data_IF_382833707742
#
_entry.id   IF_382833707742
#
_cell.length_a   1.000
_cell.length_b   1.000
_cell.length_c   1.000
_cell.angle_alpha   90.00
_cell.angle_beta   90.00
_cell.angle_gamma   90.00
#
_symmetry.space_group_name_H-M   'P 1'
#
loop_
_entity.id
_entity.type
_entity.pdbx_description
1 polymer ?
#
# COMPACT_ATOMS: atom_id res chain seq x y z
N UNK A 1 3.25 -37.70 -6.29
CA UNK A 1 4.16 -36.19 -7.19
C UNK A 1 4.50 -34.97 -5.58
N UNK A 2 5.41 -35.27 -5.35
CA UNK A 2 5.77 -34.90 -4.03
C UNK A 2 5.19 -33.56 -3.02
N UNK A 3 5.21 -33.47 -1.66
CA UNK A 3 5.23 -32.71 -0.87
C UNK A 3 5.47 -31.51 -0.95
N UNK A 4 4.83 -30.62 -0.54
CA UNK A 4 5.09 -29.00 -0.01
C UNK A 4 4.65 -29.04 1.46
N UNK A 5 5.68 -29.38 2.46
CA UNK A 5 5.30 -29.01 3.74
C UNK A 5 5.22 -27.69 4.22
N UNK A 6 3.85 -27.71 4.62
CA UNK A 6 3.11 -27.52 5.83
C UNK A 6 4.15 -27.33 6.85
N UNK A 7 4.74 -26.46 7.11
CA UNK A 7 6.13 -25.85 8.01
C UNK A 7 5.60 -24.84 8.73
N UNK A 8 5.35 -23.88 9.69
CA UNK A 8 5.97 -23.43 10.82
C UNK A 8 4.45 -22.41 10.74
N UNK A 9 3.52 -22.48 11.26
CA UNK A 9 2.50 -21.60 12.10
C UNK A 9 3.30 -21.08 13.39
N UNK A 10 4.16 -19.82 13.59
CA UNK A 10 4.20 -18.79 14.53
C UNK A 10 4.77 -17.72 14.35
N UNK A 11 4.46 -17.27 13.55
CA UNK A 11 4.99 -15.65 13.13
C UNK A 11 4.03 -14.26 12.30
N UNK A 12 2.99 -15.10 12.08
CA UNK A 12 1.86 -14.67 11.25
C UNK A 12 1.93 -13.39 10.93
N UNK A 13 2.46 -12.42 10.52
CA UNK A 13 2.36 -11.20 10.35
C UNK A 13 3.20 -10.84 8.45
N UNK A 14 4.27 -11.84 8.54
CA UNK A 14 5.32 -11.76 7.20
C UNK A 14 5.29 -12.92 6.68
N UNK A 15 4.87 -13.52 5.21
CA UNK A 15 4.71 -14.38 4.65
C UNK A 15 6.26 -15.11 4.46
N UNK A 16 6.67 -16.12 4.81
CA UNK A 16 7.53 -17.55 4.81
C UNK A 16 8.48 -17.06 3.63
N UNK A 17 7.75 -17.02 1.93
CA UNK A 17 8.15 -16.36 0.92
C UNK A 17 9.32 -15.31 1.18
N UNK A 18 8.22 -14.21 1.67
CA UNK A 18 9.02 -12.86 2.05
C UNK A 18 10.08 -12.89 2.77
N UNK A 19 10.10 -13.30 3.48
CA UNK A 19 11.32 -13.67 4.96
C UNK A 19 12.50 -14.63 3.96
N UNK A 20 12.31 -15.26 3.59
CA UNK A 20 13.16 -16.14 3.22
C UNK A 20 14.01 -15.21 1.72
N UNK A 21 13.10 -14.40 0.84
CA UNK A 21 14.11 -13.17 0.06
C UNK A 21 14.53 -12.56 0.77
N UNK A 22 13.77 -11.87 2.14
CA UNK A 22 14.89 -10.58 2.37
C UNK A 22 16.44 -11.48 3.37
N UNK A 23 16.08 -12.68 4.04
CA UNK A 23 17.59 -13.39 4.44
C UNK A 23 18.32 -13.31 3.44
N UNK A 24 18.14 -13.48 2.10
CA UNK A 24 18.99 -13.71 0.46
C UNK A 24 19.65 -12.35 0.36
N UNK A 25 18.75 -11.23 1.17
CA UNK A 25 19.45 -9.62 1.02
C UNK A 25 19.20 -8.91 2.03
N UNK A 26 20.75 -8.73 2.56
CA UNK A 26 21.14 -8.30 3.58
C UNK A 26 20.72 -7.08 3.62
N UNK A 27 20.94 -6.02 3.20
CA UNK A 27 20.23 -4.98 2.88
C UNK A 27 19.05 -4.24 2.55
N UNK A 28 18.04 -5.57 1.91
CA UNK A 28 16.67 -5.45 2.10
C UNK A 28 16.07 -5.94 4.02
N UNK A 29 16.62 -6.77 4.53
CA UNK A 29 16.82 -7.22 5.66
C UNK A 29 17.02 -6.06 6.88
N UNK A 30 17.65 -5.35 6.76
CA UNK A 30 17.83 -4.28 7.18
C UNK A 30 17.09 -3.02 7.42
N UNK A 31 16.31 -2.15 6.06
CA UNK A 31 15.69 -1.39 6.08
C UNK A 31 14.08 -2.41 6.18
N UNK A 32 13.97 -3.48 6.07
CA UNK A 32 12.89 -4.34 6.24
C UNK A 32 12.53 -3.96 7.99
N UNK A 33 13.60 -4.05 8.94
CA UNK A 33 14.04 -3.87 10.31
C UNK A 33 13.39 -2.41 10.58
N UNK A 34 13.89 -1.52 9.89
CA UNK A 34 13.56 -0.41 9.78
C UNK A 34 12.48 0.31 9.82
N UNK A 35 11.72 -0.43 8.62
CA UNK A 35 9.87 -0.28 8.30
C UNK A 35 9.32 0.05 9.25
N UNK A 36 8.26 0.72 9.34
CA UNK A 36 7.12 1.18 10.13
C UNK A 36 6.17 0.13 10.11
N UNK A 37 5.40 -0.44 11.12
CA UNK A 37 4.49 -1.70 11.23
C UNK A 37 3.70 -1.82 9.76
N UNK A 38 3.29 -0.23 9.60
CA UNK A 38 2.31 0.30 8.43
C UNK A 38 2.80 -0.01 7.53
N UNK A 39 4.42 0.11 6.96
CA UNK A 39 5.01 -0.26 5.82
C UNK A 39 5.30 -1.78 5.48
N UNK A 40 5.36 -2.42 6.87
CA UNK A 40 5.63 -3.94 6.42
C UNK A 40 3.80 -4.30 6.40
N UNK A 41 2.99 -3.85 6.98
CA UNK A 41 1.54 -4.52 6.31
C UNK A 41 1.53 -4.23 5.44
N UNK A 42 1.62 -2.81 4.07
CA UNK A 42 1.77 -2.81 2.68
C UNK A 42 2.37 -3.36 1.93
N UNK A 43 3.20 -3.85 1.97
CA UNK A 43 4.20 -5.18 1.22
C UNK A 43 3.38 -6.22 1.60
N UNK A 44 3.20 -6.42 2.73
CA UNK A 44 1.91 -8.15 2.50
C UNK A 44 1.23 -8.00 1.77
N UNK A 45 0.39 -6.98 2.00
CA UNK A 45 -0.96 -7.16 1.37
C UNK A 45 -0.83 -6.90 -0.28
N UNK A 46 0.55 -6.16 -0.06
CA UNK A 46 0.55 -6.20 -2.29
C UNK A 46 1.30 -7.30 -2.39
N UNK A 47 1.97 -8.30 -1.70
CA UNK A 47 2.20 -9.46 -1.72
C UNK A 47 1.48 -10.57 -1.90
N UNK A 48 0.28 -10.22 -1.36
CA UNK A 48 -0.82 -10.97 -0.99
C UNK A 48 -1.89 -11.22 -1.97
N UNK A 49 -1.66 -9.95 -2.67
CA UNK A 49 -3.19 -9.63 -3.81
C UNK A 49 -2.83 -10.33 -4.68
N UNK A 50 -1.70 -10.25 -5.16
CA UNK A 50 -1.19 -11.64 -6.14
C UNK A 50 -1.68 -12.93 -6.21
N UNK A 51 -2.65 -13.47 -6.53
CA UNK A 51 -3.73 -14.79 -6.69
C UNK A 51 -2.59 -15.78 -7.53
N UNK A 52 -1.66 -15.34 -8.37
CA UNK A 52 -0.71 -15.88 -9.11
C UNK A 52 0.45 -16.12 -8.35
N UNK A 53 1.05 -17.66 -8.68
CA UNK A 53 2.04 -17.88 -7.53
C UNK A 53 3.41 -17.10 -8.58
N UNK A 54 3.16 -17.04 -9.75
CA UNK A 54 4.25 -16.30 -10.60
C UNK A 54 4.44 -15.30 -10.37
N UNK A 55 3.50 -14.52 -10.27
CA UNK A 55 3.34 -13.02 -9.89
C UNK A 55 3.95 -12.76 -8.13
N UNK A 56 3.45 -13.58 -7.55
CA UNK A 56 3.99 -13.52 -6.22
C UNK A 56 5.16 -13.26 -6.28
N UNK A 57 5.95 -14.29 -6.61
CA UNK A 57 7.85 -14.24 -6.65
C UNK A 57 8.40 -13.13 -7.21
N UNK A 58 7.77 -12.57 -8.35
CA UNK A 58 8.32 -11.51 -8.83
C UNK A 58 7.92 -10.50 -7.93
N UNK A 59 6.75 -10.18 -7.31
CA UNK A 59 5.95 -9.25 -6.23
C UNK A 59 7.38 -9.22 -5.29
N UNK A 60 7.87 -10.32 -4.58
CA UNK A 60 8.72 -10.53 -3.48
C UNK A 60 10.59 -9.98 -3.99
N UNK A 61 10.67 -10.35 -5.16
CA UNK A 61 12.12 -9.78 -5.70
C UNK A 61 12.04 -8.24 -5.92
N UNK A 62 10.73 -8.01 -6.14
CA UNK A 62 10.60 -6.21 -6.65
C UNK A 62 10.46 -5.56 -4.93
N UNK A 63 9.98 -6.49 -4.26
CA UNK A 63 9.78 -6.24 -3.06
C UNK A 63 11.50 -5.69 -2.27
N UNK A 64 12.19 -6.77 -2.63
CA UNK A 64 13.60 -6.52 -2.08
C UNK A 64 14.42 -5.92 -2.61
N UNK A 65 14.66 -5.63 -4.21
CA UNK A 65 14.97 -4.34 -4.85
C UNK A 65 14.77 -2.97 -4.49
N UNK A 66 13.51 -3.28 -3.79
CA UNK A 66 12.84 -1.80 -3.49
C UNK A 66 13.36 -1.50 -2.22
N UNK A 67 13.69 -2.35 -1.12
CA UNK A 67 13.76 -2.19 -0.06
C UNK A 67 15.38 -1.76 -0.02
N UNK A 68 15.99 -2.47 -1.17
CA UNK A 68 17.97 -2.14 -1.20
C UNK A 68 18.63 -0.71 -1.75
N UNK A 69 17.35 -0.58 -2.48
CA UNK A 69 17.15 0.79 -2.94
C UNK A 69 16.27 2.12 -2.09
N UNK A 70 15.89 1.47 -0.56
CA UNK A 70 15.42 2.57 -0.03
C UNK A 70 14.42 3.13 0.19
N UNK A 71 13.58 2.21 -0.67
CA UNK A 71 12.46 2.36 -1.20
C UNK A 71 11.41 1.48 -0.11
N UNK A 72 10.91 2.77 0.64
CA UNK A 72 9.96 2.19 2.19
C UNK A 72 8.38 1.84 1.53
N UNK A 73 8.42 1.54 0.29
CA UNK A 73 6.65 1.16 -0.13
C UNK A 73 6.84 0.70 -1.43
N UNK A 74 5.71 -0.37 -1.81
CA UNK A 74 5.72 -0.99 -2.89
C UNK A 74 5.19 0.28 -4.27
N UNK A 75 5.65 0.24 -5.02
CA UNK A 75 5.45 1.76 -5.96
C UNK A 75 4.29 1.81 -6.84
N UNK A 76 3.20 1.01 -6.56
CA UNK A 76 2.00 1.19 -7.32
C UNK A 76 1.28 1.06 -7.00
N UNK A 77 0.91 1.33 -5.40
CA UNK A 77 -0.76 1.13 -4.45
C UNK A 77 -0.87 2.80 -4.38
N UNK A 78 -1.31 3.31 -5.40
CA UNK A 78 -2.27 4.24 -5.50
C UNK A 78 -3.03 4.26 -6.34
N UNK A 79 -4.26 3.44 -6.37
CA UNK A 79 -5.46 3.16 -6.74
C UNK A 79 -6.48 4.47 -6.96
N UNK A 80 -5.70 5.53 -7.11
CA UNK A 80 -7.06 6.14 -7.10
C UNK A 80 -7.66 6.12 -8.05
N UNK A 81 -9.23 5.86 -6.84
CA UNK A 81 -10.46 5.41 -7.84
C UNK A 81 -10.94 6.45 -8.83
N UNK A 82 -11.30 6.48 -10.05
CA UNK A 82 -11.89 6.96 -11.27
C UNK A 82 -12.70 8.24 -10.29
N UNK A 83 -13.63 7.95 -9.45
CA UNK A 83 -14.49 9.12 -9.10
C UNK A 83 -13.59 9.92 -8.11
N UNK A 84 -12.42 9.33 -7.29
CA UNK A 84 -11.43 10.26 -6.75
C UNK A 84 -10.79 11.43 -7.76
N UNK A 85 -10.12 11.32 -8.59
CA UNK A 85 -9.75 11.38 -10.23
C UNK A 85 -10.84 12.73 -11.01
N UNK A 86 -12.25 12.21 -10.71
CA UNK A 86 -13.14 13.26 -11.36
C UNK A 86 -13.11 14.40 -9.85
N UNK A 87 -13.16 13.44 -8.98
CA UNK A 87 -13.60 14.78 -8.28
C UNK A 87 -12.47 16.14 -8.20
N UNK A 88 -11.00 15.05 -8.01
CA UNK A 88 -9.94 16.31 -7.97
C UNK A 88 -9.67 17.22 -8.79
N UNK A 89 -10.32 16.24 -10.32
CA UNK A 89 -9.82 17.38 -11.49
C UNK A 89 -11.01 18.84 -11.26
N UNK A 90 -11.95 18.62 -10.77
CA UNK A 90 -12.68 19.86 -10.93
C UNK A 90 -12.17 20.49 -9.60
N UNK A 91 -11.47 20.65 -8.65
CA UNK A 91 -11.25 21.36 -7.51
C UNK A 91 -9.95 21.37 -7.70
N UNK A 92 -8.92 22.47 -8.60
CA UNK A 92 -7.78 22.64 -8.69
C UNK A 92 -6.66 22.91 -7.14
N UNK A 93 -7.71 23.05 -6.04
CA UNK A 93 -6.65 23.38 -4.77
C UNK A 93 -6.63 21.99 -4.11
N UNK A 94 -7.88 21.39 -4.09
CA UNK A 94 -7.68 20.12 -3.95
C UNK A 94 -6.99 18.84 -4.94
N UNK A 95 -6.63 19.36 -5.62
CA UNK A 95 -5.87 18.35 -6.58
C UNK A 95 -3.74 18.69 -6.11
N UNK A 96 -3.68 20.22 -6.14
CA UNK A 96 -2.59 20.70 -6.09
C UNK A 96 -2.09 20.06 -4.48
N UNK A 97 -3.04 19.96 -3.46
CA UNK A 97 -2.96 19.73 -1.98
C UNK A 97 -2.57 18.28 -2.02
N UNK A 98 -3.64 17.32 -3.03
CA UNK A 98 -3.20 15.87 -3.22
C UNK A 98 -2.27 15.62 -3.52
N UNK A 99 -1.00 16.24 -4.60
CA UNK A 99 -0.35 16.24 -5.20
C UNK A 99 1.09 16.27 -4.50
N UNK A 100 0.82 17.43 -3.28
CA UNK A 100 1.49 17.85 -2.18
C UNK A 100 1.46 16.87 -1.27
N UNK A 101 0.54 16.02 -0.56
CA UNK A 101 0.49 14.93 0.03
C UNK A 101 1.58 14.09 -0.01
N UNK A 102 1.86 12.97 1.24
CA UNK A 102 3.01 12.72 1.16
C UNK A 102 1.77 10.99 0.90
N UNK A 103 3.05 10.01 0.41
CA UNK A 103 1.86 8.69 0.31
C UNK A 103 1.74 8.00 1.23
N UNK A 104 1.70 8.39 2.50
CA UNK A 104 0.99 7.75 3.73
C UNK A 104 -0.08 8.72 3.88
N UNK A 105 -0.35 10.10 4.01
CA UNK A 105 -1.50 10.60 3.74
C UNK A 105 -2.76 10.42 2.66
N UNK A 106 -1.76 10.31 1.78
CA UNK A 106 -3.07 10.00 0.36
C UNK A 106 -3.75 8.50 0.49
N UNK A 107 -2.89 7.70 1.40
CA UNK A 107 -3.49 6.08 1.82
C UNK A 107 -4.38 5.98 2.84
N UNK A 108 -4.04 7.37 3.84
CA UNK A 108 -5.21 7.96 5.08
C UNK A 108 -6.46 8.43 3.95
N UNK A 109 -6.50 9.01 3.22
CA UNK A 109 -7.77 9.32 2.43
C UNK A 109 -8.66 8.32 2.03
N UNK A 110 -7.34 7.56 1.14
CA UNK A 110 -7.93 6.24 0.51
C UNK A 110 -8.76 4.96 1.30
N UNK A 111 -8.03 4.95 2.43
CA UNK A 111 -8.09 3.91 3.07
C UNK A 111 -9.74 4.26 3.87
N UNK A 112 -9.53 5.46 4.33
CA UNK A 112 -10.92 6.04 4.74
C UNK A 112 -11.98 6.16 3.95
N UNK A 113 -11.75 6.69 2.50
CA UNK A 113 -12.76 6.36 1.59
C UNK A 113 -13.40 5.01 1.54
N UNK A 114 -12.55 3.98 1.18
CA UNK A 114 -12.71 2.44 0.99
C UNK A 114 -13.60 1.61 1.77
N UNK A 115 -13.14 2.53 3.51
CA UNK A 115 -13.68 1.95 4.82
C UNK A 115 -15.25 2.47 4.46
N UNK A 116 -16.11 2.58 3.56
CA UNK A 116 -17.49 2.83 3.68
C UNK A 116 -17.54 1.94 2.41
N UNK A 117 -18.40 1.22 3.26
CA UNK A 117 -18.94 -0.40 2.36
C UNK A 117 -20.37 -0.17 1.55
N UNK A 118 -20.84 1.30 1.53
CA UNK A 118 -22.05 1.48 0.67
C UNK A 118 -21.38 2.52 -0.20
N UNK A 119 -22.34 2.52 -1.78
CA UNK A 119 -21.46 3.43 -2.71
C UNK A 119 -21.52 4.92 -2.28
N UNK A 120 -23.33 4.96 -1.57
CA UNK A 120 -23.20 6.63 -1.61
C UNK A 120 -22.46 7.18 -0.47
N UNK A 121 -22.20 6.35 0.62
CA UNK A 121 -21.45 6.65 1.44
C UNK A 121 -19.85 7.04 0.96
N UNK A 122 -19.33 6.11 0.20
CA UNK A 122 -18.03 5.93 -0.32
C UNK A 122 -17.68 7.19 -1.19
N UNK A 123 -19.19 7.62 -2.09
CA UNK A 123 -19.37 8.57 -2.57
C UNK A 123 -19.31 10.13 -1.54
N UNK A 124 -19.98 10.52 -0.31
CA UNK A 124 -20.43 11.68 0.07
C UNK A 124 -18.61 11.75 0.92
N UNK A 125 -17.74 10.32 1.35
CA UNK A 125 -16.56 10.79 1.59
C UNK A 125 -15.47 11.26 0.50
N UNK A 126 -15.42 10.99 -0.52
CA UNK A 126 -14.52 11.33 -1.67
C UNK A 126 -15.01 12.93 -1.49
N UNK A 127 -16.17 13.32 -1.46
CA UNK A 127 -16.61 14.62 -1.83
C UNK A 127 -16.32 14.97 -0.43
N UNK A 128 -16.76 15.03 0.74
CA UNK A 128 -15.59 15.75 1.93
C UNK A 128 -14.68 15.39 2.06
N UNK A 129 -13.34 14.43 1.49
CA UNK A 129 -11.94 14.34 0.97
C UNK A 129 -12.05 15.63 0.59
N UNK A 130 -12.13 15.67 -1.09
CA UNK A 130 -11.99 17.04 -1.81
C UNK A 130 -12.16 18.52 -0.65
N UNK A 131 -12.42 18.49 -0.31
CA UNK A 131 -13.51 19.75 0.53
C UNK A 131 -12.23 19.59 2.20
N UNK A 132 -11.76 18.89 2.40
CA UNK A 132 -10.87 18.80 3.67
C UNK A 132 -9.32 19.12 2.60
N UNK A 133 -9.09 18.29 1.78
CA UNK A 133 -8.09 18.89 0.28
C UNK A 133 -7.89 20.20 0.01
N UNK A 134 -8.85 20.74 -0.31
CA UNK A 134 -9.04 22.03 -0.25
C UNK A 134 -8.81 22.85 0.47
N UNK A 135 -9.15 22.77 1.83
CA UNK A 135 -9.46 23.65 3.49
C UNK A 135 -7.64 23.32 3.97
N UNK A 136 -6.91 22.28 3.09
CA UNK A 136 -5.24 22.11 3.34
C UNK A 136 -5.06 20.88 3.81
N UNK A 137 -6.30 20.44 4.69
CA UNK A 137 -6.08 19.09 5.59
C UNK A 137 -5.59 17.96 5.23
N UNK A 138 -4.41 17.43 5.62
CA UNK A 138 -3.53 16.47 5.19
C UNK A 138 -4.00 14.67 5.87
N UNK A 139 -5.06 14.68 6.45
CA UNK A 139 -5.87 13.79 7.09
C UNK A 139 -7.55 13.77 7.02
N UNK A 140 -8.28 12.90 6.39
CA UNK A 140 -10.10 13.23 7.38
C UNK A 140 -9.97 13.26 8.61
#
# INVERSE_FOLDING_TARGET
MPKKPAGEESEARVPTDLGKALAATPKAKTQWSDLTPIARRDFVSWIDSAKQLETRRRRIEKACSMLAAGKRRPCCYSIVSFNLYTVLAATPMAKAQWSDLTPFERRYFISWMDSAKQPEAHKRRIEKACVMLATGKRHP
#
